data_IF_844947270355
#
_entry.id   IF_844947270355
#
_cell.length_a   1.000
_cell.length_b   1.000
_cell.length_c   1.000
_cell.angle_alpha   90.00
_cell.angle_beta   90.00
_cell.angle_gamma   90.00
#
_symmetry.space_group_name_H-M   'P 1'
#
loop_
_entity.id
_entity.type
_entity.pdbx_description
1 polymer ?
#
# COMPACT_ATOMS: atom_id res chain seq x y z
N UNK A 1 -14.86 -19.39 0.27
CA UNK A 1 -15.30 -18.83 -0.63
C UNK A 1 -14.07 -17.82 -1.26
N UNK A 2 -14.61 -17.42 -2.26
CA UNK A 2 -13.69 -16.67 -2.56
C UNK A 2 -13.83 -15.12 -2.34
N UNK A 3 -12.62 -14.41 -1.92
CA UNK A 3 -12.37 -12.86 -1.79
C UNK A 3 -13.11 -12.15 -2.64
N UNK A 4 -13.61 -11.21 -2.22
CA UNK A 4 -14.32 -10.06 -3.04
C UNK A 4 -13.25 -9.25 -3.47
N UNK A 5 -13.38 -8.32 -4.51
CA UNK A 5 -11.86 -7.68 -4.97
C UNK A 5 -11.96 -6.84 -4.28
N UNK A 6 -12.60 -5.99 -3.05
CA UNK A 6 -12.72 -5.22 -2.15
C UNK A 6 -11.64 -5.63 -1.12
N UNK A 7 -12.02 -7.27 -0.77
CA UNK A 7 -10.87 -7.85 0.17
C UNK A 7 -9.16 -7.93 -0.69
N UNK A 8 -8.87 -8.57 -1.62
CA UNK A 8 -8.12 -7.97 -2.18
C UNK A 8 -7.18 -7.35 -2.32
N UNK A 9 -8.18 -6.33 -2.56
CA UNK A 9 -7.39 -4.60 -2.64
C UNK A 9 -6.67 -4.21 -1.28
N UNK A 10 -7.95 -4.53 -0.21
CA UNK A 10 -7.14 -4.25 1.29
C UNK A 10 -6.00 -4.84 1.56
N UNK A 11 -5.55 -6.27 0.99
CA UNK A 11 -4.70 -7.35 1.35
C UNK A 11 -3.55 -6.64 0.59
N UNK A 12 -3.98 -6.20 -0.59
CA UNK A 12 -2.42 -6.06 -1.43
C UNK A 12 -2.01 -4.17 -1.05
N UNK A 13 -3.47 -3.69 -0.61
CA UNK A 13 -2.70 -2.08 -0.16
C UNK A 13 -1.94 -2.01 0.91
N UNK A 14 -2.44 -2.95 2.25
CA UNK A 14 -1.53 -3.54 3.10
C UNK A 14 -0.23 -3.99 3.07
N UNK A 15 -0.07 -4.74 2.81
CA UNK A 15 1.61 -5.33 1.75
C UNK A 15 2.28 -4.43 1.32
N UNK A 16 1.82 -3.48 0.61
CA UNK A 16 1.99 -2.33 -0.35
C UNK A 16 2.64 -1.36 1.09
N UNK A 17 1.59 -0.64 2.06
CA UNK A 17 1.97 -0.02 2.41
C UNK A 17 3.65 -0.94 3.95
N UNK A 18 3.49 -1.57 3.95
CA UNK A 18 4.24 -2.30 4.94
C UNK A 18 5.89 -1.94 3.80
N UNK A 19 5.68 -2.41 3.00
CA UNK A 19 7.00 -1.89 1.71
C UNK A 19 7.58 -0.95 1.65
N UNK A 20 6.43 0.02 1.50
CA UNK A 20 7.13 1.08 1.46
C UNK A 20 7.34 1.73 2.88
N UNK A 21 6.44 1.67 3.98
CA UNK A 21 7.28 1.97 5.29
C UNK A 21 8.75 1.73 4.76
N UNK A 22 8.79 0.76 5.07
CA UNK A 22 10.23 -0.29 5.05
C UNK A 22 11.11 0.52 4.00
N UNK A 23 10.85 0.98 2.77
CA UNK A 23 11.36 1.61 1.77
C UNK A 23 11.93 2.72 2.30
N UNK A 24 11.26 3.64 2.98
CA UNK A 24 11.38 5.07 3.09
C UNK A 24 11.61 5.43 4.13
N UNK A 25 11.62 4.41 4.95
CA UNK A 25 12.43 4.45 6.28
C UNK A 25 11.52 4.90 7.74
N UNK A 26 10.24 4.55 7.52
CA UNK A 26 9.28 5.39 8.29
C UNK A 26 9.95 4.18 9.46
N UNK A 27 9.55 4.71 10.89
CA UNK A 27 9.24 4.57 12.15
C UNK A 27 7.94 4.46 12.70
N UNK A 28 7.27 3.56 13.27
CA UNK A 28 6.11 3.88 13.99
C UNK A 28 5.00 3.88 12.83
N UNK A 29 3.54 3.93 13.31
CA UNK A 29 2.14 4.58 12.82
C UNK A 29 2.72 5.91 11.87
N UNK A 30 2.51 5.78 10.73
CA UNK A 30 2.71 6.90 9.63
C UNK A 30 1.62 6.82 8.85
N UNK A 31 0.31 7.79 8.74
CA UNK A 31 -0.79 7.54 8.04
C UNK A 31 -0.48 8.19 6.85
N UNK A 32 -0.94 7.18 5.65
CA UNK A 32 -1.16 7.61 4.31
C UNK A 32 -1.97 8.65 3.68
N UNK A 33 -1.85 9.37 3.82
CA UNK A 33 -2.27 10.73 3.64
C UNK A 33 -2.58 10.91 2.31
N UNK A 34 -3.22 11.19 1.47
CA UNK A 34 -3.62 11.35 0.09
C UNK A 34 -2.18 12.40 -0.53
N UNK A 35 -1.30 12.12 -1.34
CA UNK A 35 -0.49 12.77 -1.99
C UNK A 35 0.95 12.86 -1.06
N UNK A 36 1.08 12.34 -0.01
CA UNK A 36 1.82 12.20 0.73
C UNK A 36 3.31 10.79 -0.27
N UNK A 37 4.15 11.16 0.18
CA UNK A 37 5.25 10.22 -0.75
C UNK A 37 4.87 8.70 0.02
N UNK A 38 4.18 8.56 0.89
CA UNK A 38 4.10 7.18 1.57
C UNK A 38 2.89 6.70 0.81
N UNK A 39 1.70 7.68 0.15
CA UNK A 39 0.28 7.31 -0.25
C UNK A 39 0.64 6.93 -1.64
N UNK A 40 2.05 7.79 -2.62
CA UNK A 40 2.54 7.87 -3.96
C UNK A 40 3.35 6.15 -3.52
N UNK A 41 3.74 5.79 -3.50
CA UNK A 41 4.43 4.94 -3.06
C UNK A 41 3.53 3.90 -3.17
N UNK A 42 2.68 3.85 -2.20
CA UNK A 42 1.38 3.12 -2.18
C UNK A 42 1.18 2.50 -3.24
N UNK A 43 0.55 3.61 -3.92
CA UNK A 43 0.06 3.77 -5.61
C UNK A 43 0.65 3.11 -6.38
N UNK A 44 2.41 3.41 -6.53
CA UNK A 44 3.02 3.04 -7.26
C UNK A 44 2.93 1.40 -7.22
N UNK A 45 3.10 1.34 -6.35
CA UNK A 45 3.31 -0.60 -6.06
C UNK A 45 1.86 -1.27 -6.70
N UNK A 46 0.99 -0.84 -5.95
CA UNK A 46 -0.40 -1.31 -6.37
C UNK A 46 -0.74 -1.84 -8.21
N UNK A 47 -0.14 -0.43 -8.88
CA UNK A 47 -0.70 0.06 -10.18
C UNK A 47 0.71 -0.74 -10.76
N UNK A 48 1.96 -1.16 -10.12
CA UNK A 48 2.75 -2.46 -10.74
C UNK A 48 2.01 -3.70 -10.78
N UNK A 49 1.41 -3.87 -9.26
CA UNK A 49 0.94 -5.21 -9.62
C UNK A 49 0.14 -5.39 -10.38
N UNK A 50 -1.05 -4.24 -11.05
CA UNK A 50 -2.35 -4.34 -11.58
C UNK A 50 -1.63 -5.32 -12.98
N UNK A 51 -0.43 -4.91 -13.10
CA UNK A 51 -0.65 -5.16 -14.96
C UNK A 51 -0.37 -6.73 -14.99
#
# INVERSE_FOLDING_TARGET
>A
MPKTEQQKDVAARGKALKYCHKKLGLEGFVPAVKGSPLDLCIEAKLAAKKK
#
